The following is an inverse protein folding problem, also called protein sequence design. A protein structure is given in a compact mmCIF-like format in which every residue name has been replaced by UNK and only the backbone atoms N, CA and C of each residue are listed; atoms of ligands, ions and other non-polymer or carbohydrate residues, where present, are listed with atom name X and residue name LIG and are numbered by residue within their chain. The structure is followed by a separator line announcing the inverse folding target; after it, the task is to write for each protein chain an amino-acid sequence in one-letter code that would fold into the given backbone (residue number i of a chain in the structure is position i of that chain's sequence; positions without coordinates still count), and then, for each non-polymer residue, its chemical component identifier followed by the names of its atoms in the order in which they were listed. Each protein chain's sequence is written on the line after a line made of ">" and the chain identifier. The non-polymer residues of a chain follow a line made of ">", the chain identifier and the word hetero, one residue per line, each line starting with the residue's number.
data_IF_484937819454
#
_entry.id   IF_484937819454
#
_cell.length_a   1.000
_cell.length_b   1.000
_cell.length_c   1.000
_cell.angle_alpha   90.00
_cell.angle_beta   90.00
_cell.angle_gamma   90.00
#
_symmetry.space_group_name_H-M   'P 1'
#
loop_
_entity.id
_entity.type
_entity.pdbx_description
1 polymer ?
#
# COMPACT_ATOMS: atom_id res chain seq x y z
N UNK A 1 8.03 16.21 3.62
CA UNK A 1 6.11 16.03 3.58
C UNK A 1 5.85 14.73 4.96
N UNK A 2 4.98 14.88 5.52
CA UNK A 2 4.28 14.11 6.48
C UNK A 2 3.16 13.70 5.40
N UNK A 3 3.11 12.39 5.05
CA UNK A 3 2.06 11.51 4.56
C UNK A 3 1.29 10.38 5.31
N UNK A 4 0.13 10.47 5.37
CA UNK A 4 -0.58 9.47 5.50
C UNK A 4 -0.91 8.21 4.62
N UNK A 5 -0.79 6.57 4.47
CA UNK A 5 -1.12 6.31 3.38
C UNK A 5 -2.25 5.18 4.42
N UNK A 6 -3.71 4.87 3.70
CA UNK A 6 -4.45 3.74 3.92
C UNK A 6 -4.21 3.43 2.99
N UNK A 7 -4.81 2.24 3.15
CA UNK A 7 -4.68 1.32 1.74
C UNK A 7 -5.50 -0.23 2.34
N UNK A 8 -6.65 -1.10 1.29
CA UNK A 8 -6.88 -2.01 1.24
C UNK A 8 -7.01 -3.02 0.05
N UNK A 9 -7.85 -4.42 0.55
CA UNK A 9 -7.38 -5.30 -0.67
C UNK A 9 -8.30 -6.34 -0.59
N UNK A 10 -9.37 -7.00 -1.39
CA UNK A 10 -10.07 -8.02 -1.53
C UNK A 10 -9.95 -8.64 -3.03
N UNK A 11 -10.55 -9.73 -3.06
CA UNK A 11 -10.41 -10.92 -4.13
C UNK A 11 -10.18 -10.15 -5.11
N UNK A 12 -10.99 -8.66 -5.80
CA UNK A 12 -11.13 -8.75 -7.31
C UNK A 12 -10.41 -7.14 -6.91
N UNK A 13 -10.27 -6.24 -6.05
CA UNK A 13 -9.87 -4.86 -6.38
C UNK A 13 -8.83 -4.71 -5.15
N UNK A 14 -8.14 -3.30 -5.21
CA UNK A 14 -7.00 -3.03 -4.48
C UNK A 14 -7.59 -1.50 -4.37
N UNK A 15 -7.33 -1.04 -3.32
CA UNK A 15 -7.19 0.30 -3.02
C UNK A 15 -6.70 1.34 -1.93
N UNK A 16 -6.30 2.52 -2.35
CA UNK A 16 -5.66 3.20 -1.10
C UNK A 16 -5.27 4.67 -1.42
N UNK A 17 -5.45 5.50 -0.77
CA UNK A 17 -5.02 6.73 -0.08
C UNK A 17 -4.26 7.13 0.27
N UNK A 18 -3.90 8.23 -0.44
CA UNK A 18 -2.54 9.34 -0.06
C UNK A 18 -3.10 10.53 0.84
N UNK A 19 -2.59 10.68 2.22
CA UNK A 19 -3.29 12.12 2.83
C UNK A 19 -2.12 12.86 3.06
N UNK A 20 -1.77 13.94 2.21
CA UNK A 20 -1.18 14.92 2.67
C UNK A 20 -1.89 16.25 3.92
N UNK A 21 -1.11 17.21 4.11
CA UNK A 21 -2.20 18.45 4.67
C UNK A 21 -2.81 19.27 3.83
N UNK A 22 -2.20 19.54 2.13
CA UNK A 22 -3.02 19.83 1.38
C UNK A 22 -4.49 19.19 0.57
N UNK A 23 -4.19 17.98 0.31
CA UNK A 23 -4.44 17.26 -0.34
C UNK A 23 -5.26 15.95 0.19
N UNK A 24 -5.84 14.98 -0.93
CA UNK A 24 -6.02 13.49 -0.54
C UNK A 24 -5.84 13.03 -2.16
N UNK A 25 -4.96 12.34 -2.11
CA UNK A 25 -4.85 11.64 -3.54
C UNK A 25 -5.62 9.85 -3.26
N UNK A 26 -6.33 9.57 -4.00
CA UNK A 26 -7.55 7.51 -3.67
C UNK A 26 -7.19 7.28 -5.20
N UNK A 27 -7.15 5.86 -5.12
CA UNK A 27 -7.26 5.17 -6.07
C UNK A 27 -7.93 3.86 -5.69
N UNK A 28 -8.80 3.09 -6.74
CA UNK A 28 -9.11 2.07 -6.88
C UNK A 28 -9.06 1.14 -8.18
N UNK A 29 -8.71 -0.16 -7.80
CA UNK A 29 -8.08 -0.93 -9.27
C UNK A 29 -8.77 -2.02 -9.22
N UNK A 30 -8.94 -2.68 -10.44
CA UNK A 30 -9.40 -4.59 -10.10
C UNK A 30 -8.06 -4.87 -10.31
N UNK A 31 -7.60 -6.38 -9.84
CA UNK A 31 -6.93 -6.67 -9.90
C UNK A 31 -6.92 -7.07 -11.46
N UNK A 32 -5.70 -7.90 -12.07
CA UNK A 32 -5.32 -7.47 -13.38
C UNK A 32 -5.94 -8.97 -13.41
N UNK A 33 -6.81 -9.90 -14.96
CA UNK A 33 -7.16 -10.82 -14.97
C UNK A 33 -6.62 -11.91 -14.56
N UNK A 34 -5.71 -12.14 -14.70
CA UNK A 34 -4.68 -13.27 -13.96
C UNK A 34 -4.60 -13.62 -12.34
N UNK A 35 -4.86 -12.65 -11.77
CA UNK A 35 -4.51 -12.56 -10.27
C UNK A 35 -6.09 -12.37 -9.41
N UNK A 36 -7.35 -12.04 -10.37
CA UNK A 36 -8.60 -12.18 -9.77
C UNK A 36 -8.89 -13.14 -9.36
N UNK A 37 -9.83 -12.99 -7.88
CA UNK A 37 -9.71 -14.42 -7.56
C UNK A 37 -8.61 -15.62 -6.97
N UNK A 38 -7.60 -14.96 -7.26
CA UNK A 38 -6.92 -16.21 -7.03
C UNK A 38 -6.05 -15.60 -5.80
N UNK A 39 -6.05 -14.46 -5.36
CA UNK A 39 -4.91 -13.85 -4.20
C UNK A 39 -6.01 -13.93 -2.52
N UNK A 40 -5.37 -14.15 -1.62
CA UNK A 40 -6.24 -14.37 -0.30
C UNK A 40 -6.29 -12.46 0.21
N UNK A 41 -7.29 -11.99 0.67
CA UNK A 41 -7.70 -10.87 1.20
C UNK A 41 -6.28 -10.35 1.75
N UNK A 42 -5.49 -10.98 2.90
CA UNK A 42 -4.23 -10.55 2.87
C UNK A 42 -3.33 -10.08 2.03
N UNK A 43 -3.18 -11.54 0.83
CA UNK A 43 -2.24 -10.83 -0.32
C UNK A 43 -2.32 -9.72 -0.58
N UNK A 44 -3.71 -9.93 -1.38
CA UNK A 44 -4.13 -7.97 -1.56
C UNK A 44 -4.11 -6.91 -0.77
N UNK A 45 -4.17 -6.86 -0.12
CA UNK A 45 -3.49 -5.79 1.00
C UNK A 45 -2.27 -5.47 0.87
N UNK A 46 -1.24 -6.69 0.80
CA UNK A 46 0.34 -6.24 0.09
C UNK A 46 0.71 -5.99 -0.70
N UNK A 47 -0.78 -6.78 -1.91
CA UNK A 47 -0.59 -5.86 -3.33
C UNK A 47 -0.59 -4.41 -3.29
N UNK A 48 -1.63 -4.06 -2.59
CA UNK A 48 -2.46 -3.02 -2.59
C UNK A 48 -0.95 -1.76 -1.69
N UNK A 49 -0.28 -2.24 -1.00
CA UNK A 49 0.64 -1.95 -0.23
C UNK A 49 1.47 -1.27 -1.22
N UNK A 50 2.38 -2.72 -1.65
CA UNK A 50 3.51 -2.26 -2.71
C UNK A 50 2.83 -1.39 -4.31
N UNK A 51 1.84 -1.60 -4.88
CA UNK A 51 1.43 -0.79 -5.68
C UNK A 51 1.45 0.74 -5.31
N UNK A 52 0.11 0.89 -3.59
CA UNK A 52 0.22 2.36 -3.47
C UNK A 52 1.78 3.05 -3.14
N UNK A 53 2.80 2.66 -2.90
CA UNK A 53 3.94 3.44 -2.82
C UNK A 53 4.96 3.28 -4.02
N UNK A 54 4.65 2.44 -4.85
CA UNK A 54 5.01 2.96 -6.37
C UNK A 54 4.52 3.52 -7.53
N UNK A 55 2.90 3.99 -7.13
CA UNK A 55 2.42 4.70 -7.53
C UNK A 55 2.56 6.16 -6.62
N UNK A 56 2.43 6.23 -6.22
CA UNK A 56 2.59 7.88 -4.95
C UNK A 56 3.99 8.17 -5.70
N UNK A 57 5.08 7.57 -5.26
CA UNK A 57 6.53 7.80 -6.54
C UNK A 57 6.04 8.40 -7.67
N UNK A 58 5.87 7.30 -8.35
CA UNK A 58 5.53 7.47 -9.53
C UNK A 58 4.84 8.82 -10.31
N UNK A 59 3.83 9.20 -9.44
CA UNK A 59 2.92 10.53 -9.40
C UNK A 59 3.57 12.20 -8.67
N UNK A 60 4.58 11.78 -8.19
CA UNK A 60 5.23 12.39 -7.69
C UNK A 60 4.35 13.02 -5.94
N UNK A 61 3.14 12.10 -5.80
CA UNK A 61 2.94 12.94 -4.75
C UNK A 61 4.10 12.44 -3.33
N UNK A 62 4.54 11.31 -3.45
CA UNK A 62 5.92 10.76 -2.37
C UNK A 62 7.11 11.17 -2.91
N UNK A 63 7.33 12.27 -2.36
CA UNK A 63 8.93 13.11 -3.06
C UNK A 63 9.89 12.11 -2.02
N UNK A 64 11.40 13.01 -2.34
CA UNK A 64 12.59 12.81 -1.26
C UNK A 64 12.39 13.31 -0.27
N UNK A 65 12.94 12.61 0.59
CA UNK A 65 12.72 12.78 1.70
C UNK A 65 11.55 12.88 2.71
N UNK A 66 10.31 12.62 2.15
CA UNK A 66 9.02 12.26 2.19
C UNK A 66 8.88 11.27 3.42
N UNK A 67 8.16 11.45 4.79
CA UNK A 67 8.01 10.81 5.56
C UNK A 67 6.70 10.10 5.37
N UNK A 68 6.28 8.82 5.23
CA UNK A 68 5.07 7.98 5.31
C UNK A 68 4.70 7.23 6.81
N UNK A 69 3.68 8.04 6.82
CA UNK A 69 2.99 7.07 8.30
C UNK A 69 2.17 5.78 7.71
N UNK A 70 2.06 4.77 7.27
CA UNK A 70 1.05 3.55 6.79
C UNK A 70 0.16 2.91 8.10
N UNK A 71 -1.03 3.09 7.51
CA UNK A 71 -2.35 2.65 8.40
C UNK A 71 -2.47 1.02 8.24
N UNK A 72 -2.10 0.30 8.74
CA UNK A 72 -2.51 -1.12 8.53
C UNK A 72 -3.84 -1.73 9.99
N UNK A 73 -4.71 -2.47 9.09
CA UNK A 73 -5.68 -2.86 9.74
C UNK A 73 -5.62 -4.76 10.80
N UNK A 74 -4.45 -5.23 9.52
CA UNK A 74 -4.43 -6.44 9.72
C UNK A 74 -2.71 -6.37 11.18
N UNK A 75 -2.84 -7.21 12.02
CA UNK A 75 -1.87 -6.93 12.94
C UNK A 75 -0.75 -8.05 12.49
N UNK A 76 -1.18 -9.18 11.68
CA UNK A 76 0.15 -9.66 10.85
C UNK A 76 0.95 -8.55 10.17
N UNK A 77 0.52 -8.27 8.91
CA UNK A 77 1.10 -6.81 8.59
C UNK A 77 2.10 -6.00 9.53
N UNK A 78 1.66 -5.69 10.10
CA UNK A 78 2.58 -4.71 11.49
C UNK A 78 3.40 -5.75 12.00
N UNK A 79 3.37 -7.15 12.44
CA UNK A 79 4.12 -7.90 12.60
C UNK A 79 5.22 -8.46 11.34
N UNK A 80 5.15 -8.61 10.77
CA UNK A 80 6.08 -8.77 9.65
C UNK A 80 6.86 -7.48 9.19
N UNK A 81 5.76 -6.51 8.81
CA UNK A 81 6.56 -5.00 8.42
C UNK A 81 7.52 -4.71 9.20
N UNK A 82 7.57 -5.25 10.68
CA UNK A 82 8.24 -4.83 11.75
C UNK A 82 9.36 -5.42 12.14
N UNK A 83 9.59 -6.77 11.45
CA UNK A 83 10.80 -7.51 11.68
C UNK A 83 11.99 -7.11 10.65
N UNK A 84 12.86 -6.87 10.95
CA UNK A 84 14.12 -6.55 10.10
C UNK A 84 14.44 -7.85 10.01
N UNK A 85 14.37 -8.66 9.02
CA UNK A 85 14.90 -9.79 8.46
C UNK A 85 15.48 -9.32 7.86
N UNK A 86 16.84 -9.14 8.15
CA UNK A 86 18.00 -8.83 7.30
C UNK A 86 17.92 -10.14 6.30
N UNK A 87 17.13 -10.18 5.21
CA UNK A 87 17.93 -11.16 3.69
C UNK A 87 18.78 -11.10 3.43
N UNK A 88 19.99 -11.62 3.42
CA UNK A 88 20.83 -11.83 2.70
C UNK A 88 20.72 -12.36 1.30
N UNK A 89 20.51 -11.22 0.34
CA UNK A 89 20.44 -11.29 -1.21
C UNK A 89 22.23 -11.55 -1.35
#
# INVERSE_FOLDING_TARGET
>A
MNHILYLDGNFSNISWLIQTDESIASQNREHTKIYKNKLTQIQSKYVALHIALFWGVGTFIIKNNDEIKIKLDEKIMYDQLKINTIIHD
#
